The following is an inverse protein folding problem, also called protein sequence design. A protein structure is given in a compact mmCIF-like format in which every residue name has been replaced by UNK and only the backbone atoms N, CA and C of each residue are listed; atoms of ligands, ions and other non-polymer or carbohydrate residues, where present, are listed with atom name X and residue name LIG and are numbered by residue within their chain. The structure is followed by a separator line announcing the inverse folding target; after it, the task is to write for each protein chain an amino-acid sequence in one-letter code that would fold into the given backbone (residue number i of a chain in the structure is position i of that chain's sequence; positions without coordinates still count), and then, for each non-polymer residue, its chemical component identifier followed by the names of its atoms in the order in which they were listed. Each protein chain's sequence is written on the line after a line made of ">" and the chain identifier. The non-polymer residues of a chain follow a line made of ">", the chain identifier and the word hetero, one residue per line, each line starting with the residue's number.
data_IF_682375940287
#
_entry.id   IF_682375940287
#
_cell.length_a   1.000
_cell.length_b   1.000
_cell.length_c   1.000
_cell.angle_alpha   90.00
_cell.angle_beta   90.00
_cell.angle_gamma   90.00
#
_symmetry.space_group_name_H-M   'P 1'
#
loop_
_entity.id
_entity.type
_entity.pdbx_description
1 polymer ?
#
# COMPACT_ATOMS: atom_id res chain seq x y z
N UNK A 1 38.34 0.79 27.43
CA UNK A 1 37.83 2.07 27.54
C UNK A 1 36.14 1.53 27.89
N UNK A 2 35.70 1.36 29.41
CA UNK A 2 34.35 0.95 29.32
C UNK A 2 33.38 2.11 29.42
N UNK A 3 32.55 1.69 28.27
CA UNK A 3 31.56 2.78 28.19
C UNK A 3 30.21 3.16 29.45
N UNK A 4 30.34 3.97 29.94
CA UNK A 4 29.65 4.67 31.28
C UNK A 4 27.99 3.71 31.30
N UNK A 5 27.79 2.93 31.72
CA UNK A 5 26.23 2.92 31.76
C UNK A 5 25.18 3.77 32.00
N UNK A 6 25.28 4.17 32.87
CA UNK A 6 24.71 5.82 33.45
C UNK A 6 24.45 6.56 31.96
N UNK A 7 26.05 6.80 31.45
CA UNK A 7 26.11 8.11 30.28
C UNK A 7 25.30 7.71 29.10
N UNK A 8 25.10 6.00 29.04
CA UNK A 8 24.29 5.40 27.81
C UNK A 8 23.06 5.61 28.05
N UNK A 9 22.32 5.15 29.37
CA UNK A 9 21.26 5.00 29.63
C UNK A 9 20.69 6.55 29.24
N UNK A 10 21.10 7.66 29.88
CA UNK A 10 21.04 8.67 29.42
C UNK A 10 20.60 9.10 28.12
N UNK A 11 21.78 8.70 27.60
CA UNK A 11 21.66 9.23 25.71
C UNK A 11 20.24 8.59 24.82
N UNK A 12 20.10 7.24 25.32
CA UNK A 12 18.85 5.96 25.04
C UNK A 12 17.81 6.76 25.41
N UNK A 13 17.46 7.58 26.99
CA UNK A 13 16.67 7.85 27.34
C UNK A 13 16.23 9.71 26.28
N UNK A 14 17.30 10.33 26.41
CA UNK A 14 17.04 11.16 25.10
C UNK A 14 16.83 10.55 23.86
N UNK A 15 17.21 10.02 23.57
CA UNK A 15 16.72 9.64 21.82
C UNK A 15 15.49 9.31 22.16
N UNK A 16 14.85 8.58 22.68
CA UNK A 16 13.62 7.62 22.84
C UNK A 16 12.70 8.84 23.05
N UNK A 17 13.24 9.58 24.14
CA UNK A 17 11.90 10.72 24.49
C UNK A 17 11.66 11.57 23.04
N UNK A 18 12.59 12.01 22.86
CA UNK A 18 12.92 13.06 21.49
C UNK A 18 12.11 12.43 20.20
N UNK A 19 12.44 10.97 19.95
CA UNK A 19 11.91 10.26 18.97
C UNK A 19 9.93 9.94 18.79
N UNK A 20 9.72 9.56 20.26
CA UNK A 20 8.28 9.45 20.90
C UNK A 20 7.81 10.29 20.89
N UNK A 21 8.07 11.73 21.23
CA UNK A 21 7.53 13.13 21.42
C UNK A 21 7.15 13.36 20.12
N UNK A 22 8.25 13.47 18.87
CA UNK A 22 8.09 13.82 17.75
C UNK A 22 7.16 13.22 17.41
N UNK A 23 7.14 11.52 17.10
CA UNK A 23 5.99 10.97 16.57
C UNK A 23 4.64 10.77 17.31
N UNK A 24 4.47 11.29 18.51
CA UNK A 24 3.11 11.42 19.09
C UNK A 24 2.78 12.84 18.44
N UNK A 25 3.46 14.13 18.71
CA UNK A 25 2.92 15.35 17.99
C UNK A 25 2.59 15.23 16.54
N UNK A 26 3.60 14.47 15.66
CA UNK A 26 2.67 14.60 14.31
C UNK A 26 1.49 13.75 14.47
N UNK A 27 1.31 12.54 15.13
CA UNK A 27 0.42 11.93 14.89
C UNK A 27 -0.98 12.71 15.56
N UNK A 28 -0.92 13.45 16.89
CA UNK A 28 -1.88 14.31 17.27
C UNK A 28 -2.33 15.20 15.88
N UNK A 29 -1.17 16.21 15.56
CA UNK A 29 -1.51 17.05 14.75
C UNK A 29 -2.15 16.76 13.15
N UNK A 30 -1.72 15.24 12.80
CA UNK A 30 -2.34 14.92 11.73
C UNK A 30 -3.72 14.08 11.94
N UNK A 31 -4.06 14.14 12.97
CA UNK A 31 -5.65 13.41 13.25
C UNK A 31 -5.86 11.77 12.65
N UNK A 32 -4.59 11.12 12.62
CA UNK A 32 -4.53 9.99 12.28
C UNK A 32 -5.21 8.85 13.12
N UNK A 33 -5.41 8.07 12.33
CA UNK A 33 -7.08 6.78 11.98
C UNK A 33 -6.00 5.54 12.04
N UNK A 34 -5.83 4.67 13.12
CA UNK A 34 -5.76 3.28 12.01
C UNK A 34 -4.25 2.82 12.74
N UNK A 35 -3.46 2.36 11.91
CA UNK A 35 -1.78 1.83 12.39
C UNK A 35 -1.33 2.63 13.03
N UNK A 36 -0.96 4.23 12.54
CA UNK A 36 -0.03 5.01 13.48
C UNK A 36 -0.47 5.38 14.71
N UNK A 37 -2.07 5.19 15.16
CA UNK A 37 -2.13 5.12 16.24
C UNK A 37 -1.96 4.08 17.29
N UNK A 38 -1.79 2.50 16.96
CA UNK A 38 -0.88 1.57 17.41
C UNK A 38 0.61 1.44 17.51
N UNK A 39 1.42 2.20 16.51
CA UNK A 39 2.38 2.55 16.89
C UNK A 39 3.13 3.66 18.04
N UNK A 40 2.02 4.49 18.02
CA UNK A 40 2.36 5.43 18.54
C UNK A 40 2.03 5.11 20.20
N UNK A 41 1.46 4.27 20.54
CA UNK A 41 1.42 3.33 21.54
C UNK A 41 2.50 2.84 22.26
N UNK A 42 3.34 1.85 20.91
CA UNK A 42 4.54 1.36 21.41
C UNK A 42 5.31 2.88 21.54
N UNK A 43 5.65 3.72 21.12
CA UNK A 43 6.68 5.01 21.54
C UNK A 43 6.26 5.36 22.89
N UNK A 44 5.37 4.93 23.08
CA UNK A 44 4.62 5.73 24.49
C UNK A 44 5.14 4.74 25.59
N UNK A 45 5.16 2.96 25.16
CA UNK A 45 5.57 2.60 26.26
C UNK A 45 7.03 2.07 25.98
N UNK A 46 7.52 2.41 25.25
CA UNK A 46 9.08 2.67 24.78
C UNK A 46 9.48 3.88 26.06
N UNK A 47 8.82 5.10 25.55
CA UNK A 47 8.69 6.11 26.91
C UNK A 47 9.04 5.89 28.34
N UNK A 48 7.74 5.22 28.77
CA UNK A 48 7.19 4.16 29.97
C UNK A 48 8.70 3.57 30.14
N UNK A 49 9.45 2.87 29.38
CA UNK A 49 10.00 1.94 29.78
C UNK A 49 11.40 2.48 30.14
N UNK A 50 11.82 3.46 29.37
CA UNK A 50 12.93 4.45 29.77
C UNK A 50 12.86 5.36 30.98
N UNK A 51 11.88 5.82 31.56
CA UNK A 51 11.66 6.17 32.66
C UNK A 51 11.68 5.32 33.88
N UNK A 52 11.26 4.41 33.46
CA UNK A 52 11.64 2.97 34.58
C UNK A 52 12.69 2.64 34.90
N UNK A 53 13.51 2.25 33.59
CA UNK A 53 15.12 2.08 34.25
C UNK A 53 15.57 3.35 34.13
N UNK A 54 15.67 4.25 34.23
CA UNK A 54 15.86 5.79 34.89
C UNK A 54 15.69 5.93 36.12
N UNK A 55 14.71 5.54 36.67
CA UNK A 55 14.32 5.26 38.14
C UNK A 55 14.68 4.28 38.41
N UNK A 56 14.82 3.02 37.76
CA UNK A 56 15.84 1.90 38.57
C UNK A 56 17.22 2.36 38.93
N UNK A 57 18.16 3.31 38.06
CA UNK A 57 19.65 3.76 38.19
C UNK A 57 18.95 4.62 39.71
N UNK A 58 17.81 5.27 39.92
CA UNK A 58 18.32 6.38 40.99
C UNK A 58 17.20 5.83 42.11
N UNK A 59 17.33 4.61 42.38
CA UNK A 59 16.48 4.02 43.84
C UNK A 59 17.14 2.98 44.16
N UNK A 60 16.89 2.89 45.64
CA UNK A 60 17.54 1.69 46.23
C UNK A 60 16.86 0.66 46.23
N UNK A 61 15.97 0.80 46.14
CA UNK A 61 14.76 -0.44 45.95
C UNK A 61 14.06 -0.72 44.52
N UNK A 62 14.57 -0.90 43.59
CA UNK A 62 13.99 -0.66 42.16
C UNK A 62 13.28 -1.57 41.87
N UNK A 63 12.47 -2.79 42.47
CA UNK A 63 11.96 -4.18 41.90
C UNK A 63 10.85 -3.61 41.12
N UNK A 64 10.03 -2.92 41.74
CA UNK A 64 8.88 -2.44 40.80
C UNK A 64 9.05 -1.25 39.75
N UNK A 65 9.90 -0.85 39.43
CA UNK A 65 10.58 0.13 38.07
C UNK A 65 11.23 -0.84 37.09
N UNK A 66 11.86 -1.87 37.34
CA UNK A 66 12.11 -3.37 36.73
C UNK A 66 10.81 -4.06 36.42
N UNK A 67 10.41 -4.00 37.01
CA UNK A 67 8.72 -5.04 36.66
C UNK A 67 8.18 -4.24 35.68
N UNK A 68 7.61 -2.82 35.64
CA UNK A 68 6.80 -1.97 34.66
C UNK A 68 8.42 -1.59 33.67
N UNK A 69 9.44 -1.53 33.65
CA UNK A 69 10.11 -1.37 32.76
C UNK A 69 10.10 -2.51 31.45
N UNK A 70 9.97 -3.82 31.90
CA UNK A 70 10.42 -4.76 31.36
C UNK A 70 8.75 -5.39 31.15
N UNK A 71 7.70 -5.03 31.76
CA UNK A 71 6.80 -5.02 30.89
C UNK A 71 6.36 -4.25 29.93
N UNK A 72 6.39 -2.83 29.81
CA UNK A 72 6.94 -1.84 28.74
C UNK A 72 7.88 -1.87 27.66
N UNK A 73 8.68 -2.63 27.54
CA UNK A 73 9.45 -2.24 26.74
C UNK A 73 9.40 -3.85 25.92
N UNK A 74 8.61 -5.08 26.06
CA UNK A 74 7.80 -6.30 25.79
C UNK A 74 6.65 -5.54 24.98
N UNK A 75 6.16 -4.74 25.37
CA UNK A 75 4.84 -4.34 25.19
C UNK A 75 5.07 -3.32 23.91
N UNK A 76 6.02 -2.79 23.72
CA UNK A 76 7.08 -1.49 22.89
C UNK A 76 6.55 -2.59 21.55
N UNK A 77 7.44 -4.05 21.44
CA UNK A 77 7.72 -4.33 20.29
C UNK A 77 6.32 -4.48 20.00
N UNK A 78 5.43 -5.83 20.61
CA UNK A 78 3.98 -6.11 20.43
C UNK A 78 3.43 -5.01 20.09
N UNK A 79 3.58 -3.94 20.46
CA UNK A 79 2.38 -2.64 19.63
C UNK A 79 2.99 -2.37 18.29
N UNK A 80 4.56 -2.39 18.08
CA UNK A 80 4.98 -2.22 16.65
C UNK A 80 4.57 -3.29 15.37
N UNK A 81 4.30 -4.87 16.48
CA UNK A 81 3.96 -5.65 15.14
C UNK A 81 2.49 -5.83 15.05
N UNK A 82 1.92 -5.02 16.25
CA UNK A 82 0.55 -4.75 15.54
C UNK A 82 -0.26 -3.59 15.13
N UNK A 83 0.76 -2.28 14.91
CA UNK A 83 0.90 -2.02 13.91
C UNK A 83 1.49 -2.26 12.48
N UNK A 84 2.03 -2.88 12.31
CA UNK A 84 2.44 -3.91 11.03
C UNK A 84 1.09 -4.80 10.42
N UNK A 85 0.44 -5.25 11.62
CA UNK A 85 -0.45 -6.27 11.46
C UNK A 85 -2.02 -5.30 10.85
N UNK A 86 -2.25 -4.23 11.94
CA UNK A 86 -3.14 -2.97 11.26
C UNK A 86 -3.15 -2.49 9.75
N UNK A 87 -1.45 -2.56 9.70
CA UNK A 87 -1.30 -1.64 8.46
C UNK A 87 -1.63 -2.63 7.27
N UNK A 88 -1.20 -3.79 7.31
CA UNK A 88 -1.98 -4.77 6.45
C UNK A 88 -2.73 -5.65 6.57
N UNK A 89 -3.95 -4.34 7.03
CA UNK A 89 -5.63 -4.64 7.15
C UNK A 89 -6.16 -5.84 8.39
N UNK A 90 -5.19 -6.66 8.91
CA UNK A 90 -5.29 -7.64 9.33
C UNK A 90 -6.11 -7.39 11.01
N UNK A 91 -6.86 -8.49 11.40
CA UNK A 91 -7.52 -8.40 12.77
C UNK A 91 -6.40 -8.14 13.83
N UNK A 92 -6.61 -7.31 14.17
CA UNK A 92 -5.60 -6.36 15.90
C UNK A 92 -6.32 -7.29 17.08
N UNK A 93 -7.75 -7.37 16.99
CA UNK A 93 -7.96 -7.35 18.50
C UNK A 93 -7.12 -8.56 19.08
N UNK A 94 -7.08 -10.04 18.59
CA UNK A 94 -6.76 -11.08 18.92
C UNK A 94 -5.19 -11.11 19.18
N UNK A 95 -4.64 -10.28 18.38
CA UNK A 95 -2.94 -10.01 18.93
C UNK A 95 -2.75 -9.17 19.71
N UNK A 96 -3.71 -8.27 19.76
CA UNK A 96 -3.61 -7.23 20.87
C UNK A 96 -3.85 -8.07 22.56
N UNK A 97 -4.67 -8.97 22.14
CA UNK A 97 -4.52 -9.63 23.59
C UNK A 97 -3.97 -10.80 24.01
N UNK A 98 -3.29 -11.28 23.01
CA UNK A 98 -1.63 -11.98 22.72
C UNK A 98 -0.96 -11.14 23.81
N UNK A 99 -0.22 -9.89 23.27
CA UNK A 99 0.54 -8.93 23.40
C UNK A 99 0.23 -8.29 24.48
N UNK A 100 -1.10 -8.34 25.40
CA UNK A 100 -1.70 -7.31 26.54
C UNK A 100 -1.76 -8.57 27.87
N UNK A 101 -1.64 -10.18 27.34
CA UNK A 101 -1.47 -11.22 28.33
C UNK A 101 0.37 -11.50 28.44
N UNK A 102 1.10 -11.22 27.75
CA UNK A 102 2.65 -11.58 27.67
C UNK A 102 3.12 -10.48 28.88
N UNK A 103 2.88 -9.22 28.14
CA UNK A 103 2.97 -7.95 29.35
C UNK A 103 2.71 -7.92 30.75
N UNK A 104 1.29 -8.52 30.85
CA UNK A 104 1.01 -9.10 32.37
C UNK A 104 1.85 -9.96 33.11
N UNK A 105 2.15 -11.19 32.26
CA UNK A 105 3.02 -12.29 32.59
C UNK A 105 4.39 -11.52 32.95
N UNK A 106 4.97 -11.38 31.80
CA UNK A 106 6.04 -10.04 32.42
C UNK A 106 6.51 -9.49 33.60
N UNK A 107 5.28 -8.87 33.31
CA UNK A 107 4.69 -7.72 34.84
C UNK A 107 5.17 -9.06 36.19
N UNK A 108 3.97 -9.72 36.32
CA UNK A 108 3.97 -10.84 37.26
C UNK A 108 5.29 -11.66 37.70
N UNK A 109 5.88 -12.04 36.17
CA UNK A 109 7.40 -12.40 36.83
C UNK A 109 8.32 -12.15 37.50
N UNK A 110 8.57 -10.82 36.95
CA UNK A 110 9.00 -9.85 37.43
C UNK A 110 8.58 -9.08 38.45
N UNK A 111 8.09 -9.14 38.82
CA UNK A 111 7.19 -8.66 40.54
C UNK A 111 7.34 -10.04 41.12
N UNK A 112 7.21 -10.91 41.07
CA UNK A 112 7.37 -12.09 41.90
C UNK A 112 8.73 -12.77 42.41
N UNK A 113 9.70 -12.17 41.38
CA UNK A 113 11.19 -12.25 41.98
C UNK A 113 11.88 -11.29 43.58
N UNK A 114 10.39 -10.26 43.90
CA UNK A 114 10.58 -9.24 44.51
C UNK A 114 11.61 -8.31 44.82
N UNK A 115 12.06 -8.08 45.85
CA UNK A 115 13.56 -6.95 46.34
C UNK A 115 14.37 -7.82 45.85
N UNK A 116 14.57 -9.51 46.07
CA UNK A 116 15.89 -10.17 46.08
C UNK A 116 16.20 -10.35 44.61
N UNK A 117 15.41 -10.31 44.05
CA UNK A 117 15.32 -10.98 42.80
C UNK A 117 16.34 -10.26 41.58
N UNK A 118 17.25 -8.94 42.11
CA UNK A 118 18.09 -8.32 41.26
C UNK A 118 17.96 -7.64 40.22
N UNK A 119 18.54 -6.98 38.94
CA UNK A 119 18.75 -6.20 38.39
C UNK A 119 18.12 -7.22 37.07
N UNK A 120 18.68 -8.34 37.06
CA UNK A 120 18.14 -9.07 36.05
C UNK A 120 16.57 -10.02 36.40
N UNK A 121 15.77 -9.63 37.27
CA UNK A 121 14.48 -10.49 37.50
C UNK A 121 13.43 -10.47 36.16
N UNK A 122 13.35 -11.62 35.67
CA UNK A 122 12.43 -11.60 34.22
C UNK A 122 13.33 -11.34 32.89
N UNK A 123 14.46 -11.32 33.48
CA UNK A 123 15.24 -10.56 32.00
C UNK A 123 15.46 -12.21 30.99
N UNK A 124 15.17 -13.15 30.91
CA UNK A 124 14.99 -14.14 30.10
C UNK A 124 13.82 -13.98 29.04
N UNK A 125 12.63 -14.54 29.69
CA UNK A 125 11.74 -14.05 29.61
C UNK A 125 10.80 -12.50 28.42
N UNK A 126 11.65 -11.64 28.85
CA UNK A 126 11.91 -10.32 28.65
C UNK A 126 12.79 -10.14 27.04
N UNK A 127 13.59 -10.85 27.20
CA UNK A 127 14.88 -11.17 25.72
C UNK A 127 13.89 -12.28 24.56
N UNK A 128 13.29 -12.88 24.95
CA UNK A 128 12.41 -13.88 24.25
C UNK A 128 11.16 -13.35 23.61
N UNK A 129 10.50 -12.84 24.75
CA UNK A 129 9.53 -12.12 24.08
C UNK A 129 9.49 -10.52 23.03
N UNK A 130 10.84 -9.73 23.59
CA UNK A 130 11.37 -9.20 22.28
C UNK A 130 11.86 -9.48 21.20
N UNK A 131 12.17 -10.64 21.15
CA UNK A 131 12.85 -11.42 20.37
C UNK A 131 11.21 -11.55 19.31
N UNK A 132 10.73 -12.19 19.97
CA UNK A 132 9.94 -13.03 19.46
C UNK A 132 9.17 -11.88 18.46
N UNK A 133 8.25 -11.05 19.30
CA UNK A 133 7.50 -9.77 18.47
C UNK A 133 8.49 -9.04 17.74
N UNK A 134 9.72 -9.08 17.72
CA UNK A 134 10.34 -8.04 16.71
C UNK A 134 10.69 -9.24 15.57
N UNK A 135 10.43 -10.48 15.62
CA UNK A 135 10.35 -11.14 14.68
C UNK A 135 9.57 -11.22 13.79
N UNK A 136 8.11 -11.35 14.47
CA UNK A 136 6.74 -11.15 14.33
C UNK A 136 6.53 -9.89 13.39
N UNK A 137 7.08 -8.92 13.80
CA UNK A 137 6.86 -7.61 13.35
C UNK A 137 7.53 -7.82 11.70
N UNK A 138 8.92 -8.43 11.56
CA UNK A 138 9.64 -8.40 10.76
C UNK A 138 9.11 -9.17 9.36
N UNK A 139 8.28 -10.19 9.85
CA UNK A 139 7.73 -11.23 9.09
C UNK A 139 6.53 -10.28 8.43
N UNK A 140 6.06 -9.52 9.11
CA UNK A 140 4.66 -8.82 9.07
C UNK A 140 4.94 -7.85 7.82
N UNK A 141 6.23 -7.14 8.19
CA UNK A 141 6.44 -6.09 7.54
C UNK A 141 6.90 -6.16 5.79
N UNK A 142 7.09 -7.92 5.63
CA UNK A 142 7.56 -8.33 4.20
C UNK A 142 5.84 -8.80 3.56
N UNK A 143 4.89 -8.95 4.45
CA UNK A 143 3.59 -8.88 3.87
C UNK A 143 2.76 -8.46 3.89
N UNK A 144 1.77 -8.80 3.06
CA UNK A 144 0.52 -8.30 2.58
C UNK A 144 0.89 -6.64 1.80
N UNK A 145 0.26 -5.56 1.86
CA UNK A 145 0.45 -4.44 1.44
C UNK A 145 1.71 -3.70 1.73
N UNK A 146 2.09 -3.84 2.85
CA UNK A 146 3.58 -3.27 3.51
C UNK A 146 4.64 -3.69 2.52
N UNK A 147 4.73 -5.25 2.36
CA UNK A 147 5.66 -5.83 1.67
C UNK A 147 6.02 -5.57 0.28
N UNK A 148 4.92 -4.50 -0.52
CA UNK A 148 5.40 -4.03 -1.76
C UNK A 148 5.84 -2.69 -2.03
N UNK A 149 5.96 -1.98 -0.09
CA UNK A 149 6.73 -0.44 -0.15
C UNK A 149 7.86 -0.78 -0.22
N UNK A 150 8.80 -0.16 -1.04
CA UNK A 150 10.40 0.01 -0.90
C UNK A 150 10.97 0.04 0.62
N UNK A 151 10.06 0.99 0.85
CA UNK A 151 10.32 1.64 2.71
C UNK A 151 10.37 0.95 3.77
N UNK A 152 9.15 -0.12 3.52
CA UNK A 152 9.33 -1.14 4.44
C UNK A 152 10.56 -2.27 4.65
N UNK A 153 11.17 -2.17 3.60
CA UNK A 153 12.79 -2.93 3.99
C UNK A 153 12.86 -2.37 5.26
N UNK A 154 13.32 -1.02 5.84
CA UNK A 154 13.90 -0.81 6.50
C UNK A 154 13.23 -1.11 7.87
N UNK A 155 11.89 -1.49 8.02
CA UNK A 155 11.47 -2.15 9.41
C UNK A 155 11.58 -3.71 9.68
N UNK A 156 11.87 -4.31 8.21
CA UNK A 156 12.24 -5.69 8.11
C UNK A 156 13.71 -5.83 8.35
N UNK A 157 14.74 -4.93 8.23
CA UNK A 157 15.95 -5.46 8.63
C UNK A 157 16.22 -4.98 9.99
N UNK A 158 15.58 -3.92 11.11
CA UNK A 158 15.61 -3.34 12.18
C UNK A 158 15.19 -4.38 13.16
N UNK A 159 13.84 -4.71 12.49
CA UNK A 159 13.18 -5.97 13.44
C UNK A 159 14.00 -7.33 13.53
N UNK A 160 14.23 -7.32 12.54
CA UNK A 160 14.87 -8.77 12.01
C UNK A 160 16.19 -9.02 13.17
N UNK A 161 17.11 -7.34 13.02
CA UNK A 161 18.12 -7.51 13.63
C UNK A 161 18.04 -7.51 15.04
N UNK A 162 16.84 -6.99 15.76
CA UNK A 162 16.59 -6.80 17.04
C UNK A 162 16.09 -8.42 16.92
N UNK A 163 15.26 -9.02 16.63
CA UNK A 163 14.78 -10.06 17.22
C UNK A 163 16.13 -11.39 17.03
N UNK A 164 17.53 -11.44 16.45
CA UNK A 164 18.54 -11.62 16.51
C UNK A 164 19.16 -11.81 17.59
N UNK A 165 19.37 -10.66 17.93
CA UNK A 165 20.09 -9.84 18.87
C UNK A 165 19.61 -10.39 20.40
N UNK A 166 18.45 -9.74 20.54
CA UNK A 166 17.76 -10.64 21.55
C UNK A 166 17.46 -11.83 21.97
N UNK A 167 17.62 -12.59 20.61
CA UNK A 167 17.38 -14.38 20.67
C UNK A 167 18.63 -14.63 21.56
N UNK A 168 19.54 -14.04 21.11
CA UNK A 168 21.46 -14.59 21.16
C UNK A 168 21.47 -13.82 22.98
N UNK A 169 20.90 -12.75 22.81
CA UNK A 169 21.10 -12.12 24.22
C UNK A 169 20.56 -13.30 25.57
N UNK A 170 19.53 -13.56 24.83
CA UNK A 170 18.60 -14.30 26.17
C UNK A 170 19.20 -15.70 26.28
N UNK A 171 19.54 -16.25 25.02
CA UNK A 171 20.58 -17.79 25.32
C UNK A 171 21.65 -17.46 25.99
N UNK A 172 22.53 -16.77 25.82
CA UNK A 172 23.59 -16.12 26.51
C UNK A 172 23.52 -15.99 27.77
N UNK A 173 22.43 -15.20 27.95
CA UNK A 173 22.20 -14.66 29.99
C UNK A 173 21.56 -16.05 30.60
N UNK A 174 20.92 -17.28 29.91
CA UNK A 174 20.32 -18.41 30.00
C UNK A 174 21.51 -19.62 30.48
N UNK A 175 22.45 -19.45 29.40
CA UNK A 175 24.02 -20.37 29.79
C UNK A 175 24.88 -19.98 30.78
N UNK A 176 25.26 -18.79 30.62
CA UNK A 176 26.57 -18.11 31.21
C UNK A 176 26.14 -17.22 32.38
N UNK A 177 24.78 -17.18 32.68
CA UNK A 177 24.45 -16.41 33.63
C UNK A 177 24.56 -14.33 33.40
N UNK A 178 24.50 -13.55 34.08
CA UNK A 178 24.86 -12.17 34.17
C UNK A 178 26.27 -11.85 34.63
N UNK A 179 27.10 -12.61 34.92
CA UNK A 179 28.41 -12.43 34.47
C UNK A 179 28.90 -13.59 33.96
N UNK A 180 28.55 -13.68 32.93
CA UNK A 180 29.38 -14.57 32.30
C UNK A 180 30.50 -13.35 30.72
N UNK A 181 31.41 -13.97 30.57
CA UNK A 181 32.21 -13.65 29.77
C UNK A 181 31.92 -12.98 28.60
N UNK A 182 30.96 -13.36 27.62
CA UNK A 182 29.90 -12.99 26.47
C UNK A 182 28.76 -12.03 26.93
N UNK A 183 28.15 -12.41 28.23
CA UNK A 183 27.29 -11.16 28.88
C UNK A 183 27.92 -10.49 28.76
N UNK A 184 28.65 -10.08 29.50
CA UNK A 184 29.50 -8.64 30.24
C UNK A 184 30.12 -7.69 29.32
N UNK A 185 30.67 -8.78 27.87
CA UNK A 185 31.35 -8.26 27.01
C UNK A 185 30.59 -7.52 25.80
N UNK A 186 29.78 -8.32 25.56
CA UNK A 186 29.07 -8.19 24.20
C UNK A 186 27.58 -7.89 23.67
N UNK A 187 26.66 -8.56 25.83
CA UNK A 187 25.47 -8.62 25.84
C UNK A 187 24.75 -7.36 26.96
N UNK A 188 25.81 -6.47 27.62
CA UNK A 188 25.69 -6.17 28.70
C UNK A 188 24.36 -4.68 28.30
N UNK A 189 24.26 -4.07 29.20
CA UNK A 189 23.33 -2.76 29.19
C UNK A 189 23.88 -1.77 28.70
N UNK A 190 24.91 -1.47 28.87
CA UNK A 190 25.56 -0.42 27.57
C UNK A 190 25.62 -1.02 26.48
N UNK A 191 25.82 -1.89 25.68
CA UNK A 191 26.23 -2.07 24.37
C UNK A 191 24.27 -2.29 23.76
N UNK A 192 24.01 -3.27 24.78
CA UNK A 192 22.46 -2.87 24.32
C UNK A 192 21.90 -1.61 24.00
N UNK A 193 22.57 0.11 25.42
CA UNK A 193 21.65 1.06 24.71
C UNK A 193 22.34 1.72 23.35
N UNK A 194 23.34 1.73 23.19
CA UNK A 194 23.63 1.91 22.28
C UNK A 194 22.99 1.45 20.80
N UNK A 195 23.02 -0.22 20.70
CA UNK A 195 22.10 -0.76 19.61
C UNK A 195 20.32 -0.27 19.95
N UNK A 196 20.13 0.05 21.30
CA UNK A 196 18.79 0.48 21.21
C UNK A 196 18.58 1.87 20.19
N UNK A 197 19.61 2.84 20.17
CA UNK A 197 19.66 4.53 19.91
C UNK A 197 19.71 4.18 18.63
N UNK A 198 20.67 3.17 18.29
CA UNK A 198 20.65 3.06 16.43
C UNK A 198 19.39 2.70 15.38
N UNK A 199 18.91 1.41 16.47
CA UNK A 199 17.34 0.99 15.69
C UNK A 199 16.33 1.88 16.23
N UNK A 200 16.37 2.99 17.21
CA UNK A 200 15.05 3.81 17.44
C UNK A 200 15.18 4.73 16.36
N UNK A 201 16.40 5.52 15.89
CA UNK A 201 16.63 6.41 15.04
C UNK A 201 15.79 5.41 13.72
N UNK A 202 16.57 4.65 12.88
CA UNK A 202 15.71 3.85 11.83
C UNK A 202 14.36 3.50 11.92
N UNK A 203 14.40 2.77 13.63
CA UNK A 203 12.56 2.25 13.90
C UNK A 203 11.95 4.07 13.12
N UNK A 204 12.33 4.95 14.08
CA UNK A 204 11.50 6.49 13.84
C UNK A 204 11.44 6.61 12.34
N UNK A 205 12.38 6.75 11.39
CA UNK A 205 12.78 7.17 9.82
C UNK A 205 11.90 6.69 9.17
N UNK A 206 11.83 4.70 9.82
CA UNK A 206 11.34 4.19 8.72
C UNK A 206 9.72 4.04 8.83
N UNK A 207 8.93 4.97 10.26
CA UNK A 207 7.85 5.02 10.38
C UNK A 207 7.29 6.11 9.50
N UNK A 208 8.03 6.77 10.21
CA UNK A 208 7.76 8.28 9.44
C UNK A 208 7.71 8.44 7.85
N UNK A 209 8.25 7.69 7.04
CA UNK A 209 8.55 7.71 5.37
C UNK A 209 7.66 6.41 5.26
N UNK A 210 6.99 5.39 6.06
CA UNK A 210 6.20 4.86 5.51
C UNK A 210 4.39 5.29 5.55
N UNK A 211 4.60 6.51 6.80
CA UNK A 211 3.76 7.11 6.95
C UNK A 211 3.32 8.21 5.61
N UNK A 212 4.53 8.84 5.37
CA UNK A 212 4.45 9.54 4.17
C UNK A 212 4.23 9.06 2.57
N UNK A 213 4.68 7.56 2.75
CA UNK A 213 4.18 7.05 1.59
C UNK A 213 3.07 6.94 1.78
N UNK A 214 2.27 6.84 2.60
CA UNK A 214 0.75 6.05 2.75
C UNK A 214 -0.03 7.42 2.45
N UNK A 215 0.61 8.66 2.14
CA UNK A 215 -0.38 9.83 1.79
C UNK A 215 -0.67 9.32 0.12
N UNK A 216 0.69 9.16 -0.77
CA UNK A 216 1.07 8.95 -1.49
C UNK A 216 0.24 7.62 -2.85
N UNK A 217 0.27 6.35 -2.01
CA UNK A 217 -0.17 4.90 -1.97
C UNK A 217 -1.49 4.82 -1.35
N UNK A 218 -2.20 5.35 -0.63
CA UNK A 218 -3.63 5.41 -0.21
C UNK A 218 -4.52 6.99 -1.12
N UNK A 219 -3.52 7.97 -1.35
CA UNK A 219 -4.46 8.84 -1.87
C UNK A 219 -4.41 7.79 -3.62
N UNK A 220 -3.59 7.51 -4.26
CA UNK A 220 -3.49 6.48 -5.09
C UNK A 220 -4.86 5.24 -5.65
N UNK A 221 -5.32 4.79 -4.12
CA UNK A 221 -6.46 3.50 -3.95
C UNK A 221 -7.82 4.00 -3.49
N UNK A 222 -7.73 5.20 -2.57
CA UNK A 222 -8.91 5.99 -2.28
C UNK A 222 -9.45 7.09 -2.73
N UNK A 223 -8.21 7.75 -3.08
CA UNK A 223 -8.47 9.24 -3.52
C UNK A 223 -7.82 9.50 -5.26
N UNK A 224 -7.84 8.41 -5.84
CA UNK A 224 -7.34 8.54 -7.11
C UNK A 224 -7.94 9.89 -7.82
N UNK A 225 -6.95 10.86 -7.77
CA UNK A 225 -6.70 12.11 -8.42
C UNK A 225 -7.55 11.53 -9.88
N UNK A 226 -8.36 11.77 -10.47
CA UNK A 226 -8.56 11.15 -11.45
C UNK A 226 -8.13 12.01 -12.44
N UNK A 227 -6.73 12.07 -12.85
CA UNK A 227 -6.37 12.95 -13.78
C UNK A 227 -6.91 12.89 -15.46
N UNK A 228 -6.96 13.98 -15.21
CA UNK A 228 -7.70 14.68 -16.42
C UNK A 228 -7.08 14.96 -17.78
N UNK A 229 -6.68 14.59 -19.30
CA UNK A 229 -5.55 14.72 -19.37
C UNK A 229 -6.42 16.55 -20.84
N UNK A 230 -5.31 16.83 -20.74
CA UNK A 230 -5.67 18.20 -21.67
C UNK A 230 -6.63 18.40 -22.26
N UNK A 231 -7.04 17.07 -23.25
CA UNK A 231 -7.94 16.83 -23.87
C UNK A 231 -9.63 17.14 -22.98
N UNK A 232 -9.78 16.60 -21.84
CA UNK A 232 -10.52 17.09 -21.07
C UNK A 232 -11.50 15.36 -20.82
N UNK A 233 -10.30 14.62 -21.35
CA UNK A 233 -10.84 12.95 -21.16
C UNK A 233 -9.92 12.38 -19.79
N UNK A 234 -10.33 11.52 -19.05
CA UNK A 234 -9.62 10.54 -17.86
C UNK A 234 -8.57 9.77 -18.93
N UNK A 235 -7.36 9.93 -17.69
CA UNK A 235 -6.31 9.23 -18.59
C UNK A 235 -6.24 7.89 -18.04
N UNK A 236 -5.60 6.94 -19.29
CA UNK A 236 -5.90 5.32 -19.11
C UNK A 236 -6.03 5.06 -17.87
N UNK A 237 -5.32 5.45 -16.60
CA UNK A 237 -5.26 4.68 -15.57
C UNK A 237 -6.36 4.94 -14.64
N UNK A 238 -6.95 6.17 -15.11
CA UNK A 238 -8.13 6.73 -14.14
C UNK A 238 -9.21 6.91 -14.75
N UNK A 239 -9.53 6.12 -15.81
CA UNK A 239 -10.53 5.41 -16.86
C UNK A 239 -10.64 4.08 -16.01
N UNK A 240 -9.56 3.58 -16.20
CA UNK A 240 -9.42 2.02 -15.36
C UNK A 240 -9.94 2.13 -13.64
N UNK A 241 -9.57 2.78 -13.12
CA UNK A 241 -10.21 2.93 -11.96
C UNK A 241 -11.69 3.30 -11.90
N UNK A 242 -11.89 4.27 -12.99
CA UNK A 242 -13.30 4.61 -12.87
C UNK A 242 -14.17 3.77 -13.29
N UNK A 243 -13.76 3.30 -14.00
CA UNK A 243 -14.60 2.05 -14.51
C UNK A 243 -14.66 0.75 -13.78
N UNK A 244 -13.53 0.67 -12.71
CA UNK A 244 -13.77 -0.81 -12.00
C UNK A 244 -14.89 -0.05 -10.67
N UNK A 245 -14.83 1.15 -10.43
CA UNK A 245 -15.69 1.57 -9.70
C UNK A 245 -17.48 1.36 -10.14
N UNK A 246 -17.65 1.78 -10.88
CA UNK A 246 -18.48 1.03 -12.18
C UNK A 246 -19.28 -0.34 -11.78
N UNK A 247 -18.28 -0.93 -12.55
CA UNK A 247 -18.53 -2.88 -12.68
C UNK A 247 -18.33 -3.23 -10.91
N UNK A 248 -17.65 -2.84 -10.16
CA UNK A 248 -18.10 -3.35 -8.79
C UNK A 248 -19.66 -3.24 -8.18
N UNK A 249 -20.12 -2.06 -8.51
CA UNK A 249 -21.42 -1.62 -8.11
C UNK A 249 -22.86 -2.55 -9.11
N UNK A 250 -22.22 -2.13 -10.33
CA UNK A 250 -23.02 -3.10 -11.52
C UNK A 250 -22.72 -4.92 -11.38
N UNK A 251 -22.22 -5.21 -10.51
CA UNK A 251 -22.21 -6.65 -10.13
C UNK A 251 -22.90 -7.14 -9.18
N UNK A 252 -23.21 -5.90 -8.11
CA UNK A 252 -24.29 -6.17 -7.33
C UNK A 252 -25.69 -6.44 -7.41
N UNK A 253 -26.04 -5.39 -8.61
CA UNK A 253 -27.23 -5.32 -9.07
C UNK A 253 -26.97 -6.31 -10.32
N UNK A 254 -26.77 -7.13 -11.05
CA UNK A 254 -26.22 -7.89 -12.21
C UNK A 254 -27.21 -6.95 -13.37
N UNK A 255 -26.23 -5.74 -13.00
CA UNK A 255 -26.30 -4.68 -14.48
C UNK A 255 -25.58 -5.46 -15.49
N UNK A 256 -25.77 -5.06 -16.88
CA UNK A 256 -25.15 -4.88 -17.94
C UNK A 256 -24.69 -3.71 -18.33
N UNK A 257 -22.72 -3.53 -18.54
CA UNK A 257 -21.91 -2.26 -18.23
C UNK A 257 -21.62 -2.82 -19.66
N UNK A 258 -21.24 -1.53 -20.85
CA UNK A 258 -20.48 -1.83 -22.24
C UNK A 258 -19.28 -0.57 -22.02
N UNK A 259 -18.66 -0.99 -22.23
CA UNK A 259 -17.11 0.02 -23.13
C UNK A 259 -16.80 -0.88 -24.04
N UNK A 260 -16.75 0.53 -25.03
CA UNK A 260 -16.31 1.19 -26.59
C UNK A 260 -15.24 1.30 -26.75
N UNK A 261 -14.30 1.24 -27.35
CA UNK A 261 -13.02 1.59 -28.14
C UNK A 261 -13.13 2.35 -29.20
N UNK A 262 -12.92 3.97 -29.58
CA UNK A 262 -12.38 3.89 -30.77
C UNK A 262 -11.20 4.29 -31.26
N UNK A 263 -11.07 3.91 -32.45
CA UNK A 263 -9.83 3.55 -32.63
C UNK A 263 -9.14 4.51 -34.02
N UNK A 264 -7.94 4.91 -34.06
CA UNK A 264 -7.51 6.07 -35.21
C UNK A 264 -5.90 5.30 -35.18
N UNK A 265 -5.74 4.83 -35.98
CA UNK A 265 -4.09 4.01 -36.38
C UNK A 265 -3.71 5.37 -37.40
N UNK A 266 -4.06 5.97 -38.43
CA UNK A 266 -3.39 6.39 -39.36
C UNK A 266 -3.32 8.08 -38.89
N UNK A 267 -3.30 8.20 -37.89
CA UNK A 267 -3.17 9.84 -37.53
C UNK A 267 -1.17 10.43 -37.21
N UNK A 268 -0.78 9.19 -36.78
CA UNK A 268 0.98 9.15 -37.06
C UNK A 268 1.31 9.44 -38.85
N UNK A 269 0.92 8.82 -39.67
CA UNK A 269 1.37 8.48 -41.25
C UNK A 269 0.21 9.99 -41.76
N UNK A 270 -0.43 10.71 -41.41
CA UNK A 270 -1.10 11.60 -41.46
C UNK A 270 -0.04 13.07 -41.15
N UNK A 271 0.51 12.82 -39.77
CA UNK A 271 1.30 14.05 -39.22
C UNK A 271 2.64 13.78 -40.53
N UNK A 272 3.11 12.72 -40.72
CA UNK A 272 3.74 12.45 -41.73
C UNK A 272 3.69 13.06 -43.13
N UNK A 273 2.29 13.15 -43.63
CA UNK A 273 1.91 13.38 -45.20
C UNK A 273 1.59 14.52 -45.18
N UNK A 274 0.62 15.01 -43.83
CA UNK A 274 0.61 16.76 -44.02
C UNK A 274 0.94 17.73 -42.27
N UNK A 275 2.18 17.03 -41.84
CA UNK A 275 2.86 17.84 -41.23
C UNK A 275 1.91 17.68 -39.87
N UNK A 276 2.96 17.86 -38.49
CA UNK A 276 2.51 18.18 -37.22
C UNK A 276 1.46 18.96 -36.68
N UNK A 277 1.01 19.67 -37.68
CA UNK A 277 0.12 21.31 -37.41
C UNK A 277 -1.41 20.11 -37.45
N UNK A 278 -1.33 19.38 -38.79
CA UNK A 278 -2.43 18.79 -39.26
C UNK A 278 -2.98 17.57 -37.94
N UNK A 279 -1.95 16.86 -37.57
CA UNK A 279 -1.92 15.94 -36.77
C UNK A 279 -2.77 16.19 -35.44
N UNK A 280 -2.24 17.25 -35.45
CA UNK A 280 -2.47 17.74 -33.47
C UNK A 280 -4.06 18.00 -33.53
N UNK A 281 -4.28 18.99 -34.92
CA UNK A 281 -5.51 19.90 -35.16
C UNK A 281 -6.57 18.35 -35.05
N UNK A 282 -6.57 17.42 -36.23
CA UNK A 282 -7.24 15.92 -35.92
C UNK A 282 -7.25 15.20 -34.50
N UNK A 283 -6.30 15.19 -34.23
CA UNK A 283 -6.16 14.78 -32.30
C UNK A 283 -7.03 15.31 -31.42
N UNK A 284 -6.86 16.51 -31.86
CA UNK A 284 -7.82 17.54 -30.93
C UNK A 284 -9.20 17.52 -31.37
N UNK A 285 -10.06 17.17 -32.48
CA UNK A 285 -10.97 17.61 -33.15
C UNK A 285 -11.64 16.00 -32.48
N UNK A 286 -10.79 14.60 -32.98
CA UNK A 286 -11.19 13.40 -32.19
C UNK A 286 -11.47 13.02 -30.77
N UNK A 287 -10.49 13.91 -30.22
CA UNK A 287 -11.19 13.51 -28.65
C UNK A 287 -12.38 14.67 -27.93
N UNK A 288 -12.49 15.75 -28.71
CA UNK A 288 -13.89 16.94 -28.56
C UNK A 288 -14.94 16.23 -28.96
N UNK A 289 -14.89 15.15 -30.39
CA UNK A 289 -15.97 14.95 -30.96
C UNK A 289 -16.56 13.65 -30.02
N UNK A 290 -15.25 12.78 -29.84
CA UNK A 290 -15.93 11.81 -29.25
C UNK A 290 -16.42 11.96 -27.64
N UNK A 291 -16.21 12.99 -27.05
CA UNK A 291 -16.34 13.70 -25.88
C UNK A 291 -18.34 14.20 -26.05
N UNK A 292 -17.78 15.19 -27.06
CA UNK A 292 -19.39 15.68 -27.71
C UNK A 292 -20.89 14.49 -28.13
N UNK A 293 -20.22 13.50 -28.39
CA UNK A 293 -21.09 12.08 -28.99
C UNK A 293 -21.52 11.20 -27.60
N UNK A 294 -20.45 11.42 -26.70
CA UNK A 294 -20.74 10.32 -25.99
C UNK A 294 -21.87 10.48 -25.15
N UNK A 295 -22.49 9.38 -24.54
CA UNK A 295 -23.96 9.91 -23.72
C UNK A 295 -23.67 10.34 -22.13
N UNK A 296 -24.62 11.23 -22.15
CA UNK A 296 -24.26 12.60 -20.81
C UNK A 296 -23.70 11.75 -19.08
N UNK A 297 -24.33 10.32 -18.87
CA UNK A 297 -23.39 9.79 -18.19
C UNK A 297 -21.98 8.70 -18.12
N UNK A 298 -21.69 8.76 -19.49
CA UNK A 298 -20.82 7.60 -19.72
C UNK A 298 -19.39 8.56 -19.24
N UNK A 299 -18.50 7.38 -18.39
CA UNK A 299 -16.72 7.61 -18.66
C UNK A 299 -16.48 8.01 -19.95
N UNK A 300 -15.86 8.80 -19.72
CA UNK A 300 -14.47 8.57 -21.32
C UNK A 300 -13.13 8.79 -21.00
N UNK A 301 -12.01 8.23 -21.55
CA UNK A 301 -10.73 8.27 -21.22
C UNK A 301 -9.67 7.69 -22.59
N UNK A 302 -8.42 8.13 -21.92
CA UNK A 302 -7.79 7.36 -23.14
C UNK A 302 -7.61 6.18 -23.15
N UNK A 303 -7.29 5.42 -24.18
CA UNK A 303 -6.92 3.72 -24.28
C UNK A 303 -5.46 3.81 -24.46
N UNK A 304 -5.21 2.87 -25.20
CA UNK A 304 -4.15 2.92 -26.11
C UNK A 304 -3.45 3.91 -27.06
N UNK A 305 -1.89 4.03 -27.45
CA UNK A 305 -1.94 5.06 -27.89
C UNK A 305 -2.94 5.73 -29.40
N UNK A 306 -3.92 4.94 -29.50
CA UNK A 306 -4.42 5.50 -31.09
C UNK A 306 -5.77 4.98 -30.21
N UNK A 307 -6.09 5.02 -29.57
CA UNK A 307 -7.64 4.74 -28.98
C UNK A 307 -8.29 5.49 -27.62
N UNK A 308 -9.77 6.00 -28.04
CA UNK A 308 -10.73 6.89 -26.90
C UNK A 308 -11.12 5.59 -26.69
N UNK A 309 -11.61 5.72 -25.06
CA UNK A 309 -12.51 4.75 -24.11
C UNK A 309 -13.82 5.21 -23.78
N UNK A 310 -14.53 4.59 -24.07
CA UNK A 310 -15.95 5.15 -23.16
C UNK A 310 -16.94 4.02 -22.62
N UNK A 311 -16.99 4.55 -21.39
CA UNK A 311 -17.77 3.36 -20.66
C UNK A 311 -18.99 3.88 -20.19
N UNK A 312 -20.18 2.94 -20.51
CA UNK A 312 -21.90 3.28 -20.25
C UNK A 312 -22.65 2.05 -20.05
N UNK A 313 -23.67 2.49 -19.11
CA UNK A 313 -24.83 1.44 -19.25
C UNK A 313 -25.64 1.43 -19.85
N UNK A 314 -25.59 0.47 -20.95
CA UNK A 314 -26.44 0.57 -22.49
C UNK A 314 -27.80 -0.04 -22.24
N UNK A 315 -28.95 0.08 -22.86
CA UNK A 315 -30.55 -0.31 -22.53
C UNK A 315 -30.73 -1.85 -22.98
N UNK A 316 -29.53 -2.34 -23.73
CA UNK A 316 -29.70 -3.36 -24.78
C UNK A 316 -28.31 -3.85 -25.82
N UNK A 317 -27.72 -4.59 -26.03
CA UNK A 317 -26.66 -4.77 -27.07
C UNK A 317 -26.71 -4.02 -28.27
N UNK A 318 -28.31 -4.16 -28.83
CA UNK A 318 -28.56 -3.58 -29.99
C UNK A 318 -28.32 -1.92 -29.91
N UNK A 319 -28.52 -1.20 -28.75
CA UNK A 319 -28.50 -0.09 -27.91
C UNK A 319 -26.91 0.52 -27.49
N UNK A 320 -26.59 -0.23 -27.61
CA UNK A 320 -25.04 0.07 -27.28
C UNK A 320 -24.24 -0.09 -28.88
N UNK A 321 -24.48 -0.64 -29.83
CA UNK A 321 -23.99 -0.66 -31.31
C UNK A 321 -24.73 0.71 -31.89
N UNK A 322 -25.84 0.50 -31.70
CA UNK A 322 -26.38 1.92 -31.97
C UNK A 322 -25.78 3.70 -31.69
N UNK A 323 -25.24 3.25 -30.70
CA UNK A 323 -24.58 4.39 -30.23
C UNK A 323 -23.50 4.61 -31.05
N UNK A 324 -22.51 3.45 -30.76
CA UNK A 324 -20.71 3.73 -31.16
C UNK A 324 -21.11 3.79 -32.42
N UNK A 325 -22.16 3.01 -33.71
CA UNK A 325 -22.22 3.60 -34.75
C UNK A 325 -22.75 4.88 -35.18
N UNK A 326 -23.39 5.76 -33.56
CA UNK A 326 -23.94 7.05 -34.26
C UNK A 326 -22.50 8.02 -33.87
N UNK A 327 -21.89 7.31 -32.78
CA UNK A 327 -20.44 8.71 -32.59
C UNK A 327 -19.44 8.21 -33.78
N UNK A 328 -19.31 7.33 -34.48
CA UNK A 328 -18.41 7.11 -35.41
C UNK A 328 -18.88 7.87 -36.22
N UNK A 329 -20.09 7.95 -37.16
CA UNK A 329 -20.67 8.21 -37.93
C UNK A 329 -20.56 10.07 -38.02
N UNK A 330 -21.09 10.56 -36.65
CA UNK A 330 -20.86 12.03 -36.90
C UNK A 330 -19.36 12.53 -36.38
N UNK A 331 -18.39 12.06 -35.88
CA UNK A 331 -17.06 12.03 -36.28
C UNK A 331 -16.68 11.91 -37.46
N UNK A 332 -16.99 11.50 -38.71
CA UNK A 332 -16.44 11.41 -39.49
C UNK A 332 -17.61 12.24 -40.42
N UNK A 333 -18.48 12.95 -39.88
CA UNK A 333 -19.38 13.72 -40.55
C UNK A 333 -18.84 15.14 -39.83
N UNK A 334 -17.77 15.45 -38.42
CA UNK A 334 -16.92 16.25 -38.39
C UNK A 334 -15.81 16.87 -39.33
N UNK A 335 -15.08 15.52 -39.28
CA UNK A 335 -14.04 15.49 -40.43
C UNK A 335 -14.27 16.28 -41.65
N UNK A 336 -15.52 15.83 -42.27
CA UNK A 336 -15.69 16.04 -43.68
C UNK A 336 -15.90 17.65 -43.96
N UNK A 337 -16.70 17.79 -42.75
CA UNK A 337 -17.16 19.08 -42.80
C UNK A 337 -16.28 20.65 -42.53
N UNK A 338 -15.09 20.03 -41.76
CA UNK A 338 -13.98 20.98 -41.56
C UNK A 338 -13.34 21.41 -43.05
N UNK A 339 -13.07 20.66 -43.70
CA UNK A 339 -12.23 20.59 -44.99
C UNK A 339 -10.92 19.54 -44.84
N UNK A 340 -10.63 18.75 -43.85
CA UNK A 340 -9.50 18.32 -43.51
C UNK A 340 -9.32 17.62 -45.03
N UNK A 341 -7.88 17.70 -45.19
CA UNK A 341 -7.18 17.10 -46.26
C UNK A 341 -7.50 15.55 -46.34
N UNK A 342 -7.73 14.74 -45.06
CA UNK A 342 -7.68 13.20 -45.15
C UNK A 342 -8.58 12.93 -43.79
N UNK A 343 -9.91 11.93 -44.49
CA UNK A 343 -10.97 11.57 -43.47
C UNK A 343 -10.01 10.52 -43.20
N UNK A 344 -9.56 10.30 -41.62
CA UNK A 344 -8.67 9.12 -40.97
C UNK A 344 -10.04 8.25 -41.09
N UNK A 345 -9.44 6.60 -41.48
CA UNK A 345 -9.93 5.68 -40.87
C UNK A 345 -10.44 5.63 -39.48
N UNK A 346 -11.81 4.98 -39.11
CA UNK A 346 -12.13 5.15 -37.48
C UNK A 346 -12.77 3.78 -37.52
N UNK A 347 -11.58 2.74 -35.90
CA UNK A 347 -12.43 1.64 -36.00
C UNK A 347 -13.49 1.80 -34.78
N UNK A 348 -14.37 1.42 -34.27
CA UNK A 348 -15.11 1.11 -33.09
C UNK A 348 -15.12 -0.50 -32.33
N UNK A 349 -14.86 -0.81 -31.56
CA UNK A 349 -14.77 -2.03 -30.64
C UNK A 349 -15.87 -1.46 -29.43
N UNK A 350 -16.37 -2.96 -29.42
CA UNK A 350 -17.46 -2.83 -28.26
C UNK A 350 -17.28 -3.97 -27.78
N UNK A 351 -16.96 -3.85 -26.16
CA UNK A 351 -17.02 -5.13 -25.12
C UNK A 351 -17.98 -5.23 -23.97
N UNK A 352 -18.90 -6.03 -23.58
CA UNK A 352 -19.51 -6.09 -22.75
C UNK A 352 -19.66 -7.18 -21.65
N UNK A 353 -20.12 -6.23 -20.08
CA UNK A 353 -19.38 -7.32 -18.90
C UNK A 353 -20.18 -8.54 -18.86
N UNK A 354 -21.60 -8.80 -19.10
CA UNK A 354 -22.08 -10.16 -19.69
C UNK A 354 -21.09 -11.38 -20.23
N UNK A 355 -20.59 -11.01 -20.78
CA UNK A 355 -19.54 -11.83 -22.33
C UNK A 355 -18.19 -11.58 -21.50
N UNK A 356 -17.75 -10.93 -21.07
CA UNK A 356 -16.33 -10.86 -20.82
C UNK A 356 -16.18 -10.66 -18.98
N UNK A 357 -17.17 -10.15 -18.47
CA UNK A 357 -16.92 -10.22 -16.76
C UNK A 357 -16.54 -9.00 -16.56
N UNK A 358 -16.73 -9.24 -14.85
CA UNK A 358 -17.00 -7.70 -14.36
C UNK A 358 -15.07 -6.97 -14.24
N UNK A 359 -14.19 -7.63 -14.89
CA UNK A 359 -12.71 -7.41 -14.43
C UNK A 359 -12.87 -5.94 -15.21
N UNK A 360 -12.41 -4.94 -15.04
CA UNK A 360 -12.06 -3.46 -15.79
C UNK A 360 -10.99 -4.05 -16.90
N UNK A 361 -9.72 -4.33 -16.39
CA UNK A 361 -8.74 -4.44 -17.32
C UNK A 361 -9.19 -5.58 -18.20
N UNK A 362 -10.04 -6.96 -18.74
CA UNK A 362 -10.13 -7.74 -19.61
C UNK A 362 -11.67 -7.30 -20.26
N UNK A 363 -12.06 -6.10 -19.93
CA UNK A 363 -13.40 -5.02 -20.39
C UNK A 363 -12.34 -4.14 -21.61
N UNK A 364 -11.52 -3.85 -21.07
CA UNK A 364 -10.91 -2.58 -21.60
C UNK A 364 -10.24 -2.90 -23.08
N UNK A 365 -9.24 -4.51 -22.67
CA UNK A 365 -8.85 -5.11 -23.50
C UNK A 365 -10.02 -5.96 -24.37
N UNK A 366 -10.73 -5.93 -24.17
CA UNK A 366 -11.65 -6.89 -25.57
C UNK A 366 -12.24 -5.94 -26.10
N UNK A 367 -12.38 -4.84 -25.58
CA UNK A 367 -13.11 -3.04 -26.40
C UNK A 367 -12.06 -2.90 -27.60
N UNK A 368 -10.46 -3.10 -27.00
CA UNK A 368 -9.80 -2.42 -27.70
C UNK A 368 -9.06 -3.02 -28.79
N UNK A 369 -9.52 -4.85 -28.83
CA UNK A 369 -8.89 -5.95 -29.58
C UNK A 369 -10.46 -5.66 -30.97
N UNK A 370 -11.36 -5.61 -29.99
CA UNK A 370 -12.61 -5.54 -31.26
C UNK A 370 -12.19 -4.19 -32.28
N UNK A 371 -12.13 -3.23 -31.62
CA UNK A 371 -11.85 -2.25 -32.25
C UNK A 371 -10.18 -1.67 -33.21
N UNK A 372 -9.38 -2.49 -33.35
CA UNK A 372 -8.33 -3.09 -34.00
C UNK A 372 -8.82 -3.99 -34.98
N UNK A 373 -9.67 -4.80 -34.81
CA UNK A 373 -10.35 -5.80 -35.69
C UNK A 373 -11.45 -4.80 -36.98
N UNK A 374 -12.02 -3.65 -36.02
CA UNK A 374 -13.03 -2.91 -36.97
C UNK A 374 -12.25 -2.37 -37.81
N UNK A 375 -10.85 -1.63 -37.43
CA UNK A 375 -9.97 -0.78 -38.00
C UNK A 375 -9.43 -1.16 -39.27
N UNK A 376 -9.64 -2.39 -39.69
CA UNK A 376 -8.93 -3.51 -40.56
C UNK A 376 -9.97 -4.44 -41.51
N UNK A 377 -11.08 -4.09 -40.79
CA UNK A 377 -12.35 -4.83 -41.44
C UNK A 377 -12.66 -3.53 -42.61
N UNK A 378 -12.77 -3.95 -43.86
CA UNK A 378 -13.87 -3.03 -45.06
C UNK A 378 -14.71 -2.81 -45.28
N UNK A 379 -15.59 -4.29 -44.10
CA UNK A 379 -17.38 -4.42 -44.15
C UNK A 379 -18.02 -3.71 -42.70
N UNK A 380 -16.92 -3.75 -41.64
CA UNK A 380 -17.51 -3.77 -40.26
C UNK A 380 -16.78 -2.48 -39.86
N UNK A 381 -17.73 -1.22 -39.69
CA UNK A 381 -17.57 0.11 -38.73
C UNK A 381 -18.00 -0.13 -37.13
N UNK A 382 -18.41 -1.35 -36.84
CA UNK A 382 -18.29 -1.53 -35.10
C UNK A 382 -18.27 -3.34 -35.40
N UNK A 383 -17.80 -3.53 -34.47
CA UNK A 383 -17.60 -4.84 -34.08
C UNK A 383 -17.18 -4.70 -32.78
N UNK A 384 -18.02 -6.04 -32.16
CA UNK A 384 -18.73 -6.85 -30.67
C UNK A 384 -17.32 -7.54 -30.20
N UNK A 385 -16.99 -7.32 -29.39
CA UNK A 385 -16.19 -8.63 -28.73
C UNK A 385 -16.89 -10.13 -28.62
N UNK A 386 -16.27 -10.72 -28.64
CA UNK A 386 -16.68 -11.92 -28.63
C UNK A 386 -16.38 -12.77 -27.14
N UNK A 387 -17.36 -13.23 -26.26
CA UNK A 387 -16.58 -14.34 -25.16
C UNK A 387 -15.71 -14.77 -25.36
N UNK A 388 -14.36 -15.17 -24.93
CA UNK A 388 -13.53 -15.68 -25.55
C UNK A 388 -14.07 -17.29 -25.13
N UNK A 389 -13.62 -17.77 -26.39
CA UNK A 389 -13.92 -19.38 -26.28
C UNK A 389 -12.38 -20.86 -25.57
N UNK A 390 -12.58 -20.25 -24.26
CA UNK A 390 -11.68 -21.26 -23.23
C UNK A 390 -12.68 -22.46 -22.91
N UNK A 391 -13.34 -22.85 -24.12
CA UNK A 391 -13.24 -24.24 -23.86
C UNK A 391 -12.40 -25.40 -24.45
N UNK A 392 -11.41 -24.97 -24.57
CA UNK A 392 -10.53 -26.18 -25.44
C UNK A 392 -10.70 -27.52 -24.41
N UNK A 393 -11.42 -28.09 -25.35
CA UNK A 393 -11.96 -29.66 -24.85
C UNK A 393 -10.67 -30.07 -24.93
N UNK A 394 -10.38 -31.21 -23.54
CA UNK A 394 -8.97 -32.37 -23.84
C UNK A 394 -8.76 -32.88 -24.72
N UNK A 395 -7.81 -32.66 -25.59
CA UNK A 395 -7.76 -33.90 -27.10
C UNK A 395 -7.52 -35.15 -26.06
N UNK A 396 -8.13 -36.22 -26.39
CA UNK A 396 -7.50 -37.40 -26.10
C UNK A 396 -7.40 -37.84 -27.19
N UNK A 397 -5.83 -38.29 -27.23
CA UNK A 397 -5.16 -39.06 -28.10
C UNK A 397 -3.93 -39.29 -27.01
#
# INVERSE_FOLDING_TARGET
>A
MTIDAFTVNMLVAIVTMTAGTLYLLETMLRREVGPGRVWALGFLSGMLTVVAYLLWQGTADPWVAIAIGNAALVSTLGCFWLGCRSFNAHRVRPAGAVVGAVAIVQLVVTLAAGPDGGDWAGAVLLFFGVAVFAGLASVESRRAGMGAIWSSLGFTIVFAFVAAYYFVRAIVLWVEGPEGSLFTTWFNSSITGIVSIVLTIVALTTATMLRTGRVTVRQDAEHATLQVTPAGVLSAPSFETAVGSVLSRARGEEASCAVASVRMDDLAQIGVAFGTVEEESIATQWHTGIRRYAPVFALVGDGDEASVLIAWQPASPGDARRVAGRIQRRLLDDFAERGSAVIPAVGVGIAFSDDVGYDPGALIDAAQDAARRSSTSPDASVIVAEAGDDRAAPIRG
#
